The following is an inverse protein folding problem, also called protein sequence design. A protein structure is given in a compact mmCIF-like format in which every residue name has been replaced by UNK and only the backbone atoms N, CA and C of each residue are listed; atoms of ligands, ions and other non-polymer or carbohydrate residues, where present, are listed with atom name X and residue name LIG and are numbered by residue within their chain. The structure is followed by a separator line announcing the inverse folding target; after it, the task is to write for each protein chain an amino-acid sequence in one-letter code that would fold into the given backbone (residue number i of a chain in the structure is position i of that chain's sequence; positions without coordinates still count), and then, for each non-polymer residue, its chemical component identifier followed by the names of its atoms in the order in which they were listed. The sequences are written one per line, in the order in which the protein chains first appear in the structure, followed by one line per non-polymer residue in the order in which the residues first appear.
data_IF_922682490334
#
_entry.id   IF_922682490334
#
_cell.length_a   1.000
_cell.length_b   1.000
_cell.length_c   1.000
_cell.angle_alpha   90.00
_cell.angle_beta   90.00
_cell.angle_gamma   90.00
#
_symmetry.space_group_name_H-M   'P 1'
#
loop_
_entity.id
_entity.type
_entity.pdbx_description
1 polymer ?
#
# COMPACT_ATOMS: atom_id res chain seq x y z
N UNK A 1 5.96 4.70 -5.95
CA UNK A 1 4.53 4.81 -5.35
C UNK A 1 4.52 4.20 -4.17
N UNK A 2 4.02 3.00 -4.14
CA UNK A 2 4.29 2.12 -2.68
C UNK A 2 5.42 2.52 -1.60
N UNK A 3 6.87 2.54 -1.86
CA UNK A 3 7.96 3.14 -1.20
C UNK A 3 7.75 4.35 -0.52
N UNK A 4 7.52 5.52 -1.32
CA UNK A 4 7.05 6.81 -0.96
C UNK A 4 5.58 6.79 0.14
N UNK A 5 4.39 6.27 -0.08
CA UNK A 5 3.64 6.00 0.39
C UNK A 5 4.30 5.41 1.99
N UNK A 6 4.66 4.52 1.76
CA UNK A 6 5.08 3.78 2.80
C UNK A 6 6.12 4.79 4.15
N UNK A 7 7.31 5.46 3.34
CA UNK A 7 8.05 6.58 3.68
C UNK A 7 7.65 7.62 4.70
N UNK A 8 6.08 7.91 4.08
CA UNK A 8 5.38 9.29 4.51
C UNK A 8 4.36 8.90 5.70
N UNK A 9 3.95 7.89 5.25
CA UNK A 9 3.13 7.01 6.57
C UNK A 9 4.13 6.83 8.33
N UNK A 10 5.07 6.67 7.76
CA UNK A 10 6.38 6.76 8.82
C UNK A 10 6.56 8.30 9.46
N UNK A 11 7.23 8.89 8.64
CA UNK A 11 7.14 9.95 8.93
C UNK A 11 5.98 11.06 9.48
N UNK A 12 4.74 10.64 9.14
CA UNK A 12 3.53 11.38 9.38
C UNK A 12 2.94 10.94 10.57
N UNK A 13 2.96 9.97 10.92
CA UNK A 13 2.23 8.95 12.13
C UNK A 13 1.34 8.95 12.16
N UNK A 14 0.50 9.69 11.05
CA UNK A 14 -1.15 9.05 10.99
C UNK A 14 -2.00 7.99 10.67
N UNK A 15 -1.16 7.23 9.99
CA UNK A 15 -1.56 5.94 9.71
C UNK A 15 0.14 4.91 9.98
N UNK A 16 -0.38 3.46 10.64
CA UNK A 16 0.25 3.11 10.13
C UNK A 16 0.24 1.80 9.66
N UNK A 17 1.32 1.70 8.54
CA UNK A 17 1.78 0.35 8.06
C UNK A 17 1.87 -1.16 8.57
N UNK A 18 1.22 -2.07 8.35
CA UNK A 18 1.10 -3.29 8.93
C UNK A 18 1.45 -4.76 8.29
N UNK A 19 1.82 -4.13 6.80
CA UNK A 19 1.85 -4.97 5.95
C UNK A 19 2.34 -4.84 4.73
N UNK A 20 2.97 -5.32 3.60
CA UNK A 20 3.21 -4.62 2.08
C UNK A 20 2.73 -6.42 1.47
N UNK A 21 2.61 -6.11 0.30
CA UNK A 21 3.04 -7.71 -0.72
C UNK A 21 3.41 -7.07 -1.81
N UNK A 22 5.13 -8.22 -2.17
CA UNK A 22 5.12 -7.96 -3.58
C UNK A 22 6.11 -9.11 -4.19
N UNK A 23 5.25 -9.96 -4.81
CA UNK A 23 5.76 -11.06 -5.34
C UNK A 23 7.00 -11.19 -6.22
N UNK A 24 7.83 -10.43 -6.21
CA UNK A 24 8.88 -10.24 -7.06
C UNK A 24 10.15 -9.85 -6.69
N UNK A 25 10.29 -9.59 -5.16
CA UNK A 25 11.25 -9.32 -4.48
C UNK A 25 11.13 -9.95 -2.69
N UNK A 26 12.32 -10.17 -2.57
CA UNK A 26 12.24 -11.10 -0.83
C UNK A 26 12.62 -9.51 0.12
N UNK A 27 11.84 -9.70 1.54
CA UNK A 27 11.93 -8.86 2.58
C UNK A 27 13.65 -7.94 2.55
N UNK A 28 14.62 -9.10 2.38
CA UNK A 28 16.06 -8.48 2.09
C UNK A 28 16.15 -7.67 0.94
N UNK A 29 16.03 -7.54 0.26
CA UNK A 29 15.85 -6.47 -0.76
C UNK A 29 14.67 -5.23 -0.71
N UNK A 30 13.51 -5.77 -0.42
CA UNK A 30 12.55 -4.86 -0.16
C UNK A 30 13.42 -3.65 1.06
N UNK A 31 14.08 -4.11 2.08
CA UNK A 31 14.76 -2.95 3.43
C UNK A 31 15.60 -2.60 2.62
N UNK A 32 16.58 -3.35 1.53
CA UNK A 32 17.51 -2.27 1.01
C UNK A 32 16.57 -1.00 0.04
N UNK A 33 15.65 -1.40 -0.92
CA UNK A 33 14.93 -0.35 -1.93
C UNK A 33 14.04 0.69 -0.98
N UNK A 34 13.58 -0.04 0.69
CA UNK A 34 13.41 1.22 1.25
C UNK A 34 14.18 1.77 2.01
N UNK A 35 15.19 1.40 2.31
CA UNK A 35 16.60 2.19 2.93
C UNK A 35 17.08 3.32 2.39
N UNK A 36 17.54 2.98 0.83
CA UNK A 36 17.34 3.82 -0.26
C UNK A 36 17.18 4.27 -1.48
N UNK A 37 16.56 5.49 -1.57
CA UNK A 37 16.46 6.08 -2.52
C UNK A 37 16.94 7.12 -3.55
N UNK A 38 17.19 6.84 -4.67
CA UNK A 38 17.91 8.25 -5.70
C UNK A 38 17.30 9.41 -5.24
N UNK A 39 16.32 9.57 -5.54
CA UNK A 39 15.80 10.54 -5.50
C UNK A 39 15.26 11.56 -4.19
N UNK A 40 14.73 10.62 -3.14
CA UNK A 40 14.25 10.96 -1.49
C UNK A 40 15.50 10.63 -0.45
N UNK A 41 16.62 10.23 -1.23
CA UNK A 41 18.04 9.79 -0.31
C UNK A 41 17.30 8.86 0.71
N UNK A 42 18.58 8.97 2.00
CA UNK A 42 18.32 7.83 3.16
C UNK A 42 16.84 7.76 3.93
N UNK A 43 16.34 6.79 4.09
CA UNK A 43 14.89 6.08 4.64
C UNK A 43 15.41 6.83 6.19
N UNK A 44 14.73 7.98 6.80
CA UNK A 44 15.45 8.63 8.34
C UNK A 44 14.65 7.47 9.23
N UNK A 45 15.38 6.53 9.69
CA UNK A 45 15.02 5.81 10.96
C UNK A 45 15.72 4.15 10.60
N UNK A 46 15.39 3.27 11.11
CA UNK A 46 15.27 1.72 11.20
C UNK A 46 14.73 0.69 10.50
N UNK A 47 15.36 0.25 9.51
CA UNK A 47 14.88 -0.93 8.85
C UNK A 47 15.72 -2.02 9.37
N UNK A 48 15.08 -3.24 9.89
CA UNK A 48 15.49 -4.66 10.02
C UNK A 48 14.77 -5.45 9.37
N UNK A 49 15.04 -6.59 9.15
CA UNK A 49 14.52 -8.21 8.39
C UNK A 49 14.28 -8.66 9.34
N UNK A 50 12.88 -9.06 9.38
CA UNK A 50 12.26 -10.16 10.28
C UNK A 50 12.38 -11.69 9.96
N UNK A 51 13.44 -12.00 9.28
CA UNK A 51 13.29 -13.36 8.24
C UNK A 51 12.91 -13.12 6.95
N UNK A 52 12.08 -14.08 6.59
CA UNK A 52 10.77 -14.65 5.48
C UNK A 52 9.47 -13.54 5.62
N UNK A 53 9.44 -12.85 7.09
CA UNK A 53 7.73 -12.89 7.52
C UNK A 53 7.63 -11.50 7.34
N UNK A 54 8.74 -10.15 7.35
CA UNK A 54 9.00 -9.48 6.70
C UNK A 54 9.71 -8.32 7.37
N UNK A 55 9.70 -6.83 8.30
CA UNK A 55 10.48 -6.18 8.15
C UNK A 55 10.33 -5.77 9.41
N UNK A 56 10.96 -5.32 10.33
CA UNK A 56 10.88 -4.36 11.58
C UNK A 56 10.89 -2.37 11.38
N UNK A 57 10.28 -2.03 11.42
CA UNK A 57 10.72 -0.36 11.17
C UNK A 57 10.60 0.74 12.35
N UNK A 58 11.59 1.10 12.79
CA UNK A 58 11.14 1.73 13.74
C UNK A 58 10.63 1.71 14.73
N UNK A 59 11.06 -0.10 15.19
CA UNK A 59 10.46 -1.19 16.23
C UNK A 59 9.35 -1.84 15.95
N UNK A 60 8.36 -1.40 15.47
CA UNK A 60 7.42 -1.37 13.98
C UNK A 60 7.19 -2.73 13.40
N UNK A 61 6.48 -3.75 13.79
CA UNK A 61 6.58 -4.87 12.45
C UNK A 61 5.64 -4.91 11.65
N UNK A 62 6.25 -5.25 10.13
CA UNK A 62 5.32 -4.68 8.91
C UNK A 62 5.43 -6.21 8.68
N UNK A 63 4.40 -6.91 8.07
CA UNK A 63 4.10 -8.11 7.31
C UNK A 63 4.71 -8.15 6.13
N UNK A 64 5.44 -8.88 5.35
CA UNK A 64 6.21 -9.29 3.92
C UNK A 64 5.20 -10.30 3.12
N UNK A 65 4.02 -10.40 2.31
CA UNK A 65 3.51 -10.74 1.63
C UNK A 65 3.96 -11.05 -0.13
N UNK A 66 4.08 -12.31 -0.66
CA UNK A 66 4.71 -12.51 -1.84
C UNK A 66 3.69 -12.84 -2.75
N UNK A 67 2.48 -12.69 -2.63
CA UNK A 67 1.13 -13.20 -3.53
C UNK A 67 0.81 -12.26 -4.43
N UNK A 68 1.06 -13.00 -6.13
CA UNK A 68 0.40 -12.59 -7.11
C UNK A 68 -0.92 -12.47 -7.29
N UNK A 69 -2.00 -12.82 -6.67
CA UNK A 69 -3.39 -12.78 -6.52
C UNK A 69 -3.84 -12.08 -5.38
N UNK A 70 -4.44 -10.98 -5.83
CA UNK A 70 -5.15 -10.00 -4.52
C UNK A 70 -5.86 -10.50 -3.69
N UNK A 71 -6.34 -11.41 -4.12
CA UNK A 71 -7.40 -12.12 -3.22
C UNK A 71 -6.62 -13.12 -2.04
N UNK A 72 -5.43 -13.76 -2.71
CA UNK A 72 -4.72 -14.64 -1.34
C UNK A 72 -4.11 -13.98 -0.42
N UNK A 73 -4.24 -12.75 -0.06
CA UNK A 73 -2.94 -11.61 0.55
C UNK A 73 -3.97 -11.41 1.54
N UNK A 74 -3.76 -12.52 2.74
CA UNK A 74 -4.31 -12.01 4.18
C UNK A 74 -4.32 -10.76 4.94
N UNK A 75 -4.75 -9.85 4.08
CA UNK A 75 -4.97 -8.44 4.78
C UNK A 75 -5.61 -8.43 6.19
N UNK A 76 -6.73 -9.05 6.43
CA UNK A 76 -7.41 -9.38 7.63
C UNK A 76 -6.33 -9.45 8.92
N UNK A 77 -6.18 -11.21 8.31
CA UNK A 77 -4.79 -11.53 9.72
C UNK A 77 -3.79 -10.31 9.91
N UNK A 78 -3.26 -9.70 8.91
CA UNK A 78 -2.48 -8.52 8.55
C UNK A 78 -2.86 -7.30 9.57
N UNK A 79 -4.05 -7.45 9.61
CA UNK A 79 -4.70 -5.70 10.22
C UNK A 79 -4.81 -4.93 9.62
N UNK A 80 -4.45 -5.28 7.75
CA UNK A 80 -4.85 -4.17 7.15
C UNK A 80 -5.81 -3.71 6.63
N UNK A 81 -6.42 -3.05 7.78
CA UNK A 81 -8.42 -2.34 6.57
C UNK A 81 -8.20 -1.60 5.34
N UNK A 82 -7.28 -0.99 5.11
CA UNK A 82 -6.91 0.19 3.88
C UNK A 82 -5.86 -0.66 3.06
N UNK A 83 -6.23 -0.59 1.50
CA UNK A 83 -5.01 -1.06 1.31
C UNK A 83 -4.79 0.07 0.01
N UNK A 84 -3.79 0.24 -0.54
CA UNK A 84 -2.91 1.38 -1.48
C UNK A 84 -2.33 0.22 -2.35
N UNK A 85 -3.12 0.35 -3.80
CA UNK A 85 -3.12 -0.27 -4.87
C UNK A 85 -2.12 0.32 -6.01
N UNK A 86 -0.63 -0.07 -5.37
CA UNK A 86 0.26 0.69 -6.27
C UNK A 86 1.28 -0.38 -7.13
N UNK A 87 0.53 -1.25 -8.02
CA UNK A 87 1.15 -2.32 -8.68
C UNK A 87 1.16 -1.49 -9.94
N UNK A 88 0.44 -0.63 -10.36
CA UNK A 88 -0.52 -0.45 -11.96
C UNK A 88 -0.81 -1.50 -12.21
N UNK A 89 -1.66 -2.66 -11.93
CA UNK A 89 -1.57 -3.92 -12.55
C UNK A 89 -3.74 -3.94 -12.28
N UNK A 90 -3.58 -3.94 -11.27
CA UNK A 90 -5.31 -4.03 -10.81
C UNK A 90 -5.75 -2.81 -10.66
N UNK A 91 -6.15 -1.68 -11.43
CA UNK A 91 -6.76 -0.61 -12.08
C UNK A 91 -8.18 -0.33 -12.14
N UNK A 92 -9.18 -1.13 -12.05
CA UNK A 92 -10.33 -1.46 -12.23
C UNK A 92 -11.28 -2.03 -10.79
N UNK A 93 -12.23 -1.76 -11.08
CA UNK A 93 -12.89 -1.45 -9.27
C UNK A 93 -13.37 -3.02 -9.16
N UNK A 94 -13.61 -3.63 -10.43
CA UNK A 94 -13.27 -5.40 -10.32
C UNK A 94 -12.11 -6.36 -9.54
N UNK A 95 -10.91 -5.35 -10.41
CA UNK A 95 -9.86 -6.65 -9.76
C UNK A 95 -9.01 -5.57 -8.82
N UNK A 96 -9.43 -4.20 -8.14
CA UNK A 96 -9.00 -4.20 -7.28
C UNK A 96 -9.98 -4.36 -6.39
N UNK A 97 -11.12 -4.98 -6.42
CA UNK A 97 -12.11 -5.24 -5.40
C UNK A 97 -11.56 -6.98 -4.82
N UNK A 98 -10.56 -7.33 -5.55
CA UNK A 98 -9.60 -8.70 -4.92
C UNK A 98 -8.91 -8.54 -3.87
N UNK A 99 -8.90 -7.43 -3.40
CA UNK A 99 -8.10 -7.24 -2.19
C UNK A 99 -9.13 -7.76 -0.39
N UNK A 100 -10.63 -6.92 -1.00
CA UNK A 100 -11.76 -7.05 -0.37
C UNK A 100 -11.80 -8.46 0.28
N UNK A 101 -11.80 -9.92 -0.48
CA UNK A 101 -11.26 -11.16 -0.32
C UNK A 101 -10.35 -11.25 1.09
N UNK A 102 -9.17 -10.68 0.60
CA UNK A 102 -8.54 -10.68 1.68
C UNK A 102 -8.67 -10.68 3.20
N UNK A 103 -9.98 -9.24 2.83
CA UNK A 103 -10.11 -8.95 4.42
C UNK A 103 -10.23 -7.46 4.27
N UNK A 104 -9.34 -6.91 3.32
CA UNK A 104 -9.50 -5.33 3.48
C UNK A 104 -10.65 -4.63 2.99
N UNK A 105 -11.18 -3.36 3.81
CA UNK A 105 -12.25 -2.85 4.36
C UNK A 105 -12.50 -1.73 2.61
N UNK A 106 -11.50 -1.09 2.75
CA UNK A 106 -11.24 -0.22 1.66
C UNK A 106 -10.42 -0.37 0.48
N UNK A 107 -9.59 0.28 -0.64
CA UNK A 107 -8.62 0.22 -1.81
C UNK A 107 -9.00 1.31 -2.57
N UNK A 108 -7.71 2.29 -2.29
CA UNK A 108 -7.15 3.31 -2.93
C UNK A 108 -5.61 2.59 -4.68
N UNK A 109 -6.63 3.36 -5.46
CA UNK A 109 -5.86 2.65 -6.71
C UNK A 109 -5.01 3.97 -6.70
N UNK A 110 -3.68 3.79 -6.97
CA UNK A 110 -2.90 4.90 -7.00
C UNK A 110 -2.40 5.55 -8.26
N UNK A 111 -3.60 5.25 -9.63
CA UNK A 111 -3.57 5.88 -10.76
C UNK A 111 -4.91 5.74 -11.40
N UNK A 112 -5.08 6.41 -12.57
CA UNK A 112 -5.94 6.61 -13.04
C UNK A 112 -7.07 5.15 -13.20
N UNK A 113 -8.39 5.71 -12.65
CA UNK A 113 -9.09 4.17 -12.81
C UNK A 113 -10.09 4.30 -13.94
N UNK A 114 -10.35 3.46 -15.32
CA UNK A 114 -11.39 3.28 -16.04
C UNK A 114 -12.71 3.33 -15.71
N UNK A 115 -13.18 2.70 -14.26
CA UNK A 115 -14.43 2.71 -14.02
C UNK A 115 -14.56 3.11 -11.76
N UNK A 116 -13.65 3.35 -11.52
CA UNK A 116 -13.56 3.45 -10.11
C UNK A 116 -13.51 5.11 -9.93
N UNK A 117 -15.06 5.73 -9.06
CA UNK A 117 -14.53 6.98 -8.26
C UNK A 117 -13.39 7.22 -8.35
N UNK A 118 -13.03 8.97 -8.99
CA UNK A 118 -11.66 9.37 -8.82
C UNK A 118 -12.25 10.47 -7.84
N UNK A 119 -10.84 10.80 -6.78
CA UNK A 119 -10.89 11.61 -5.99
C UNK A 119 -9.48 12.58 -5.84
N UNK A 120 -9.43 13.69 -5.93
CA UNK A 120 -7.73 14.75 -5.42
C UNK A 120 -8.78 15.58 -4.25
N UNK A 121 -7.57 15.39 -3.79
CA UNK A 121 -7.86 16.34 -2.70
C UNK A 121 -7.12 17.68 -2.53
N UNK A 122 -8.52 18.06 -1.95
CA UNK A 122 -8.89 19.84 -1.98
C UNK A 122 -9.43 20.12 -3.25
N UNK A 123 -9.99 19.19 -4.09
CA UNK A 123 -10.78 19.40 -5.29
C UNK A 123 -12.21 18.73 -5.35
N UNK A 124 -12.43 17.35 -5.39
CA UNK A 124 -13.52 16.76 -5.06
C UNK A 124 -13.53 15.92 -3.86
N UNK A 125 -12.59 15.78 -3.12
CA UNK A 125 -12.84 14.83 -1.76
C UNK A 125 -13.38 14.89 -0.89
N UNK A 126 -14.40 15.94 -0.83
CA UNK A 126 -15.97 16.41 0.15
C UNK A 126 -16.65 15.24 -0.49
N UNK A 127 -16.75 15.14 -1.41
CA UNK A 127 -17.81 13.80 -1.78
C UNK A 127 -17.63 12.70 -1.83
N UNK A 128 -16.60 12.56 -1.48
CA UNK A 128 -16.69 10.89 -0.95
C UNK A 128 -17.66 10.41 0.29
N UNK A 129 -18.08 9.38 -0.20
CA UNK A 129 -19.10 8.27 0.87
C UNK A 129 -18.20 7.45 1.20
N UNK A 130 -18.31 6.75 2.40
CA UNK A 130 -18.00 5.99 3.00
C UNK A 130 -18.26 4.11 2.36
N UNK A 131 -19.36 4.36 1.58
CA UNK A 131 -19.89 3.24 0.87
C UNK A 131 -19.05 3.12 0.03
N UNK A 132 -18.40 3.44 -0.66
CA UNK A 132 -17.68 3.28 -2.06
C UNK A 132 -16.41 2.43 -2.07
N UNK A 133 -15.99 1.42 -1.70
CA UNK A 133 -15.16 0.39 -1.33
C UNK A 133 -13.89 0.40 -1.92
N UNK A 134 -13.77 1.08 -3.50
CA UNK A 134 -12.64 0.79 -4.20
C UNK A 134 -12.42 2.54 -5.02
N UNK A 135 -11.76 3.27 -4.50
CA UNK A 135 -11.71 4.65 -5.27
C UNK A 135 -9.89 4.37 -5.99
N UNK A 136 -9.98 5.70 -6.73
CA UNK A 136 -8.61 6.13 -7.20
C UNK A 136 -8.43 7.14 -7.04
N UNK A 137 -7.05 7.32 -6.49
CA UNK A 137 -6.44 8.83 -6.48
C UNK A 137 -5.96 9.48 -7.94
N UNK A 138 -6.26 9.19 -8.78
CA UNK A 138 -5.90 9.94 -10.18
C UNK A 138 -4.83 9.67 -10.84
N UNK A 139 -4.26 10.45 -11.39
CA UNK A 139 -2.94 10.88 -11.94
C UNK A 139 -1.93 11.80 -10.95
N UNK A 140 -0.66 11.74 -11.54
CA UNK A 140 0.33 13.35 -10.77
C UNK A 140 0.01 14.18 -11.77
N UNK A 141 -0.59 13.95 -12.96
CA UNK A 141 -0.39 14.99 -13.92
C UNK A 141 -1.86 16.05 -13.45
#
# INVERSE_FOLDING_TARGET
IGRIVFRNAVEHGDVTVVAVNDPFIEPTYAAYMLKYDSTHGVFNGTIEVDGDKGLIVNGKKVRFHTERDPANIPWKESGADYIVESTGVFTTTEKASAHLKGGAKKVVISAPSADAPMFVLGVNNKTYTSDIPVISNASCT
#
